data_IF_214018223794
#
_entry.id   IF_214018223794
#
_cell.length_a   1.000
_cell.length_b   1.000
_cell.length_c   1.000
_cell.angle_alpha   90.00
_cell.angle_beta   90.00
_cell.angle_gamma   90.00
#
_symmetry.space_group_name_H-M   'P 1'
#
loop_
_entity.id
_entity.type
_entity.pdbx_description
1 polymer ?
#
# COMPACT_ATOMS: atom_id res chain seq x y z
N UNK A 1 -35.43 -31.03 -39.79
CA UNK A 1 -35.80 -32.30 -40.21
C UNK A 1 -35.33 -32.82 -42.22
N UNK A 2 -34.49 -33.89 -41.84
CA UNK A 2 -33.44 -34.03 -42.82
C UNK A 2 -32.14 -34.39 -42.76
N UNK A 3 -31.99 -35.94 -41.78
CA UNK A 3 -31.67 -37.39 -42.32
C UNK A 3 -31.00 -36.97 -43.13
N UNK A 4 -29.93 -38.14 -43.16
CA UNK A 4 -28.86 -38.41 -44.61
C UNK A 4 -27.64 -38.43 -43.96
N UNK A 5 -26.66 -39.24 -43.45
CA UNK A 5 -26.77 -40.78 -43.61
C UNK A 5 -25.09 -41.13 -44.20
N UNK A 6 -24.42 -42.18 -43.78
CA UNK A 6 -23.03 -42.71 -43.50
C UNK A 6 -22.60 -43.21 -44.87
N UNK A 7 -21.12 -42.91 -45.12
CA UNK A 7 -20.89 -43.57 -46.22
C UNK A 7 -19.23 -43.92 -45.72
N UNK A 8 -19.51 -45.97 -45.25
CA UNK A 8 -18.07 -46.14 -45.43
C UNK A 8 -17.31 -46.33 -46.30
N UNK A 9 -15.95 -46.29 -46.58
CA UNK A 9 -15.05 -46.74 -47.96
C UNK A 9 -13.59 -47.39 -47.26
N UNK A 10 -12.97 -48.37 -48.20
CA UNK A 10 -12.49 -49.04 -47.55
C UNK A 10 -10.94 -48.80 -48.23
N UNK A 11 -10.05 -49.43 -47.74
CA UNK A 11 -8.87 -50.17 -48.16
C UNK A 11 -8.14 -49.55 -48.78
N UNK A 12 -6.35 -48.89 -48.42
CA UNK A 12 -5.09 -49.61 -49.12
C UNK A 12 -4.12 -49.91 -48.21
N UNK A 13 -3.81 -51.00 -48.16
CA UNK A 13 -2.17 -51.22 -47.51
C UNK A 13 -1.50 -51.23 -48.55
N UNK A 14 -0.38 -50.19 -48.40
CA UNK A 14 1.26 -49.87 -49.05
C UNK A 14 2.02 -50.47 -47.61
N UNK A 15 2.58 -51.65 -47.43
CA UNK A 15 3.94 -52.02 -46.94
C UNK A 15 5.02 -51.24 -48.09
N UNK A 16 5.99 -50.59 -47.45
CA UNK A 16 7.31 -49.89 -47.89
C UNK A 16 7.76 -50.66 -46.46
N UNK A 17 8.89 -51.32 -46.95
CA UNK A 17 10.23 -51.64 -45.86
C UNK A 17 10.94 -50.14 -45.86
N UNK A 18 11.20 -49.64 -44.72
CA UNK A 18 12.26 -48.82 -44.70
C UNK A 18 13.20 -49.72 -43.35
N UNK A 19 14.52 -49.93 -44.10
CA UNK A 19 15.51 -50.30 -43.26
C UNK A 19 16.12 -49.53 -42.69
N UNK A 20 15.97 -49.30 -41.28
CA UNK A 20 16.19 -48.31 -40.20
C UNK A 20 17.59 -48.67 -39.94
N UNK A 21 18.45 -48.01 -40.55
CA UNK A 21 19.94 -47.79 -39.83
C UNK A 21 19.67 -47.56 -37.97
N UNK A 22 20.17 -48.31 -37.11
CA UNK A 22 20.01 -47.99 -35.75
C UNK A 22 21.27 -46.83 -35.67
N UNK A 23 20.91 -45.80 -35.06
CA UNK A 23 21.63 -44.61 -34.55
C UNK A 23 22.43 -44.95 -33.54
N UNK A 24 23.82 -44.68 -34.13
CA UNK A 24 25.22 -45.60 -32.75
C UNK A 24 24.82 -43.96 -31.87
N UNK A 25 25.19 -44.13 -30.46
CA UNK A 25 24.43 -43.71 -29.29
C UNK A 25 25.09 -42.30 -29.34
N UNK A 26 24.46 -41.69 -29.10
CA UNK A 26 25.43 -40.23 -29.17
C UNK A 26 26.13 -40.04 -27.82
N UNK A 27 26.90 -39.15 -27.82
CA UNK A 27 27.65 -39.21 -26.06
C UNK A 27 27.11 -38.89 -25.27
N UNK A 28 27.17 -38.80 -24.19
CA UNK A 28 26.24 -38.79 -22.75
C UNK A 28 26.88 -37.42 -22.77
N UNK A 29 25.69 -36.13 -22.66
CA UNK A 29 25.97 -34.92 -22.51
C UNK A 29 26.31 -35.15 -21.04
N UNK A 30 27.34 -34.33 -20.94
CA UNK A 30 28.30 -33.81 -19.86
C UNK A 30 26.94 -33.27 -18.88
N UNK A 31 26.68 -33.39 -17.52
CA UNK A 31 26.34 -33.02 -17.07
C UNK A 31 26.65 -31.79 -16.35
N UNK A 32 26.17 -29.89 -17.18
CA UNK A 32 26.60 -28.89 -16.51
C UNK A 32 26.88 -29.11 -15.17
N UNK A 33 28.05 -28.79 -14.76
CA UNK A 33 28.79 -28.75 -13.21
C UNK A 33 27.84 -27.24 -12.81
N UNK A 34 26.46 -26.97 -11.60
CA UNK A 34 26.64 -26.20 -11.11
C UNK A 34 27.23 -25.22 -11.45
N UNK A 35 26.94 -23.81 -11.44
CA UNK A 35 27.96 -22.68 -11.07
C UNK A 35 27.97 -22.61 -9.86
N UNK A 36 29.16 -22.99 -9.10
CA UNK A 36 29.05 -22.55 -7.79
C UNK A 36 28.19 -21.77 -7.00
N UNK A 37 27.35 -21.33 -6.74
CA UNK A 37 26.02 -20.57 -5.81
C UNK A 37 26.94 -19.92 -4.83
N UNK A 38 27.95 -19.30 -5.25
CA UNK A 38 28.43 -18.15 -4.36
C UNK A 38 27.79 -16.76 -4.24
N UNK A 39 26.86 -16.95 -4.19
CA UNK A 39 25.99 -15.60 -4.04
C UNK A 39 25.49 -16.00 -2.54
N UNK A 40 26.38 -15.70 -1.63
CA UNK A 40 26.05 -15.04 -0.03
C UNK A 40 24.94 -14.15 -0.54
N UNK A 41 23.38 -14.53 -0.17
CA UNK A 41 22.75 -14.02 -0.18
C UNK A 41 23.37 -12.72 1.09
N UNK A 42 23.26 -11.31 0.58
CA UNK A 42 23.38 -9.89 1.96
C UNK A 42 22.25 -10.26 3.00
N UNK A 43 23.22 -10.95 4.26
CA UNK A 43 22.58 -11.33 5.35
C UNK A 43 22.09 -9.54 6.28
N UNK A 44 21.11 -8.66 5.44
CA UNK A 44 20.52 -7.55 6.26
C UNK A 44 20.76 -8.08 7.56
N UNK A 45 21.58 -7.00 8.00
CA UNK A 45 21.46 -6.78 9.47
C UNK A 45 19.89 -6.44 10.31
N UNK A 46 19.40 -7.59 10.82
CA UNK A 46 17.88 -7.17 11.74
C UNK A 46 18.36 -6.83 12.83
N UNK A 47 17.78 -5.32 13.54
CA UNK A 47 18.16 -4.76 14.88
C UNK A 47 16.60 -5.66 15.54
N UNK A 48 16.29 -6.11 16.42
CA UNK A 48 15.56 -6.55 17.09
C UNK A 48 15.42 -5.22 18.03
N UNK A 49 14.57 -4.02 17.91
CA UNK A 49 14.21 -3.70 19.17
C UNK A 49 12.47 -3.68 20.00
N UNK A 50 12.84 -4.61 20.40
CA UNK A 50 11.91 -5.74 21.75
C UNK A 50 10.97 -3.90 21.97
N UNK A 51 9.97 -3.53 21.63
CA UNK A 51 9.26 -2.68 22.41
C UNK A 51 8.87 -3.29 23.86
N UNK A 52 9.88 -2.33 24.74
CA UNK A 52 9.45 -3.29 25.85
C UNK A 52 8.18 -2.60 26.06
N UNK A 53 6.89 -2.83 26.73
CA UNK A 53 5.83 -2.72 26.60
C UNK A 53 5.21 -1.63 27.35
N UNK A 54 5.72 -0.40 26.97
CA UNK A 54 6.25 0.67 27.70
C UNK A 54 5.38 1.55 28.46
N UNK A 55 4.99 0.65 29.48
CA UNK A 55 4.28 1.10 30.57
C UNK A 55 4.99 2.58 30.96
N UNK A 56 6.05 2.95 30.50
CA UNK A 56 6.44 4.10 30.34
C UNK A 56 5.84 5.13 29.10
N UNK A 57 4.53 4.86 29.15
CA UNK A 57 3.54 5.74 28.11
C UNK A 57 3.71 7.31 29.05
N UNK A 58 4.45 8.04 28.15
CA UNK A 58 4.29 9.45 27.94
C UNK A 58 3.98 10.02 29.60
N UNK A 59 4.83 9.93 29.95
CA UNK A 59 4.36 10.36 31.64
C UNK A 59 4.89 11.48 31.62
N UNK A 60 5.46 12.08 30.99
CA UNK A 60 5.67 14.03 30.99
C UNK A 60 4.88 14.57 30.03
N UNK A 61 4.18 14.05 29.03
CA UNK A 61 2.89 14.63 28.18
C UNK A 61 1.62 14.73 29.26
N UNK A 62 1.54 15.83 30.04
CA UNK A 62 0.00 16.52 30.99
C UNK A 62 -0.84 15.95 29.61
N UNK A 63 -2.16 14.94 30.19
CA UNK A 63 -2.71 14.62 29.51
C UNK A 63 -3.54 15.60 28.47
N UNK A 64 -2.70 15.73 27.05
CA UNK A 64 -3.09 16.30 25.75
C UNK A 64 -4.34 15.78 25.53
N UNK A 65 -5.20 16.67 25.68
CA UNK A 65 -6.80 16.50 25.50
C UNK A 65 -7.39 15.22 25.04
N UNK A 66 -7.74 14.61 25.36
CA UNK A 66 -8.41 13.14 24.78
C UNK A 66 -8.91 13.32 23.54
N UNK A 67 -8.62 12.56 22.94
CA UNK A 67 -8.90 12.60 21.26
C UNK A 67 -10.16 13.15 20.79
N UNK A 68 -10.31 13.67 20.38
CA UNK A 68 -12.45 14.50 19.67
C UNK A 68 -12.38 13.10 18.63
N UNK A 69 -13.45 12.01 19.17
CA UNK A 69 -13.98 11.34 18.12
C UNK A 69 -15.12 11.89 17.41
N UNK A 70 -15.44 11.57 16.51
CA UNK A 70 -17.11 11.59 15.66
C UNK A 70 -17.27 10.24 14.82
N UNK A 71 -18.32 10.12 14.83
CA UNK A 71 -18.76 9.29 13.69
C UNK A 71 -19.43 10.18 12.44
N UNK A 72 -18.32 9.78 11.62
CA UNK A 72 -18.49 9.96 9.94
C UNK A 72 -19.51 9.58 9.22
N UNK A 73 -20.49 8.48 9.26
CA UNK A 73 -21.10 7.97 8.42
C UNK A 73 -20.76 6.06 8.79
N UNK A 74 -21.26 5.33 7.89
CA UNK A 74 -21.42 4.39 7.47
C UNK A 74 -20.12 3.71 7.00
N UNK A 75 -19.66 2.43 7.17
CA UNK A 75 -18.46 1.70 6.79
C UNK A 75 -18.04 2.00 5.38
N UNK A 76 -16.86 2.60 4.68
CA UNK A 76 -16.65 3.13 3.28
C UNK A 76 -15.18 3.21 3.18
N UNK A 77 -14.75 3.50 1.82
CA UNK A 77 -13.53 3.78 1.65
C UNK A 77 -13.52 5.15 1.99
N UNK A 78 -12.45 5.30 3.24
CA UNK A 78 -12.45 6.44 3.64
C UNK A 78 -11.13 7.44 3.57
N UNK A 79 -10.48 8.47 3.43
CA UNK A 79 -9.47 9.01 3.32
C UNK A 79 -9.59 10.57 3.93
N UNK A 80 -8.42 10.58 5.17
CA UNK A 80 -8.46 11.91 5.88
C UNK A 80 -7.47 13.26 4.88
N UNK A 81 -8.68 14.16 4.96
CA UNK A 81 -7.99 15.52 4.19
C UNK A 81 -7.50 16.60 4.93
N UNK A 82 -7.22 17.87 4.80
CA UNK A 82 -7.10 19.14 5.78
C UNK A 82 -8.68 19.56 5.53
N UNK A 83 -9.83 19.40 4.65
CA UNK A 83 -11.54 19.80 4.74
C UNK A 83 -11.99 18.73 5.62
N UNK A 84 -11.85 17.37 6.31
CA UNK A 84 -12.36 16.46 6.43
C UNK A 84 -11.80 15.04 6.20
N UNK A 85 -13.11 14.37 6.38
CA UNK A 85 -12.90 12.77 5.73
C UNK A 85 -13.87 12.49 4.53
N UNK A 86 -13.20 12.16 3.52
CA UNK A 86 -13.43 12.09 2.04
C UNK A 86 -14.03 10.74 1.72
N UNK A 87 -15.40 10.10 1.36
CA UNK A 87 -15.57 8.91 0.87
C UNK A 87 -16.01 8.64 -0.62
N UNK A 88 -15.85 7.75 -0.68
CA UNK A 88 -16.24 7.27 -2.15
C UNK A 88 -17.45 6.06 -2.14
N UNK A 89 -18.61 6.58 -2.94
CA UNK A 89 -19.69 5.50 -3.32
C UNK A 89 -19.52 4.33 -4.06
N UNK A 90 -20.25 3.71 -4.30
CA UNK A 90 -20.14 2.29 -5.51
C UNK A 90 -20.10 3.24 -6.50
N UNK A 91 -21.02 4.31 -6.49
CA UNK A 91 -21.79 5.04 -7.90
C UNK A 91 -20.42 5.93 -8.07
N UNK A 92 -19.42 6.00 -8.19
CA UNK A 92 -18.12 6.86 -7.86
C UNK A 92 -18.27 8.51 -7.11
N UNK A 93 -19.45 8.71 -6.45
CA UNK A 93 -19.91 9.76 -5.84
C UNK A 93 -18.46 9.89 -4.59
N UNK A 94 -17.48 11.73 -4.95
CA UNK A 94 -17.14 11.75 -3.78
C UNK A 94 -18.26 12.57 -3.11
N UNK A 95 -17.81 12.09 -1.42
CA UNK A 95 -18.56 12.88 -0.48
C UNK A 95 -17.35 13.11 1.05
N UNK A 96 -17.91 14.39 0.88
CA UNK A 96 -16.90 15.14 1.89
C UNK A 96 -17.53 15.30 3.62
N UNK A 97 -17.30 14.60 4.37
CA UNK A 97 -17.62 14.25 5.81
C UNK A 97 -17.01 15.97 6.21
N UNK A 98 -17.27 17.37 5.97
CA UNK A 98 -16.38 18.36 6.12
C UNK A 98 -15.81 18.65 7.78
N UNK A 99 -15.16 18.94 7.94
CA UNK A 99 -14.59 20.06 9.72
C UNK A 99 -15.80 20.56 10.13
N UNK A 100 -16.60 20.26 11.09
CA UNK A 100 -17.71 21.21 11.40
C UNK A 100 -17.43 22.61 12.17
N UNK A 101 -18.30 23.57 11.71
CA UNK A 101 -18.11 25.13 12.27
C UNK A 101 -18.51 24.89 13.69
N UNK A 102 -19.73 23.75 14.18
CA UNK A 102 -19.80 23.54 15.26
C UNK A 102 -19.19 23.23 16.26
N UNK A 103 -18.50 24.20 17.47
CA UNK A 103 -17.42 23.43 18.49
C UNK A 103 -17.93 22.26 19.18
N UNK A 104 -19.00 21.59 19.07
CA UNK A 104 -19.37 20.62 19.62
C UNK A 104 -19.44 18.81 18.71
N UNK A 105 -19.10 19.52 17.42
CA UNK A 105 -19.32 18.50 16.47
C UNK A 105 -17.71 18.72 16.17
N UNK A 106 -17.11 17.51 15.69
CA UNK A 106 -15.64 17.50 14.88
C UNK A 106 -15.86 17.36 13.44
N UNK A 107 -17.21 16.92 13.45
CA UNK A 107 -17.42 16.45 11.63
C UNK A 107 -18.84 16.01 11.25
N UNK A 108 -19.21 17.04 10.47
CA UNK A 108 -20.18 16.93 9.65
C UNK A 108 -20.93 15.47 9.14
N UNK A 109 -21.47 14.51 9.78
CA UNK A 109 -22.07 13.36 9.30
C UNK A 109 -22.15 12.85 7.84
N UNK A 110 -22.27 12.39 7.42
CA UNK A 110 -22.75 11.52 5.88
C UNK A 110 -23.71 10.65 6.44
N UNK A 111 -25.01 11.33 6.36
CA UNK A 111 -26.48 10.26 6.02
C UNK A 111 -26.76 9.88 4.61
N UNK A 112 -25.76 8.28 4.61
CA UNK A 112 -26.41 7.91 3.35
C UNK A 112 -26.71 6.14 3.91
N UNK A 113 -27.43 5.63 3.36
CA UNK A 113 -27.50 4.12 3.31
C UNK A 113 -25.78 3.50 3.25
N UNK A 114 -25.60 2.27 4.09
CA UNK A 114 -24.59 1.24 4.21
C UNK A 114 -23.96 1.03 2.91
N UNK A 115 -25.57 0.22 2.15
CA UNK A 115 -24.99 -0.70 0.52
C UNK A 115 -24.68 0.25 -0.11
N UNK A 116 -24.86 2.01 -0.01
CA UNK A 116 -24.19 2.77 -1.16
C UNK A 116 -22.52 2.69 -0.78
N UNK A 117 -21.58 2.17 0.04
CA UNK A 117 -20.70 2.00 0.04
C UNK A 117 -19.83 0.52 -0.07
N UNK A 118 -19.20 0.23 -0.33
CA UNK A 118 -17.61 -0.82 -0.62
C UNK A 118 -17.28 -1.27 0.72
N UNK A 119 -17.85 -1.38 1.95
CA UNK A 119 -17.29 -1.79 3.01
C UNK A 119 -15.56 -2.02 3.36
N UNK A 120 -15.08 -2.76 2.48
CA UNK A 120 -13.99 -3.13 2.65
C UNK A 120 -12.99 -2.58 1.49
N UNK A 121 -13.50 -1.75 0.71
CA UNK A 121 -12.40 -1.01 -0.01
C UNK A 121 -11.61 -0.07 0.63
N UNK A 122 -10.67 0.07 -0.31
CA UNK A 122 -9.81 1.16 0.01
C UNK A 122 -10.28 2.83 -0.21
N UNK A 123 -9.93 4.23 0.52
CA UNK A 123 -10.10 5.16 0.60
C UNK A 123 -9.13 5.47 -0.64
N UNK A 124 -9.54 7.03 -1.15
CA UNK A 124 -9.02 7.52 -2.66
C UNK A 124 -7.46 7.96 -2.02
N UNK A 125 -6.42 7.91 -2.91
CA UNK A 125 -5.10 8.75 -3.01
C UNK A 125 -5.44 10.21 -3.23
N UNK A 126 -5.07 11.18 -2.28
CA UNK A 126 -5.44 12.62 -2.21
C UNK A 126 -4.00 13.17 -2.25
N UNK A 127 -3.90 14.25 -3.44
CA UNK A 127 -2.92 14.93 -3.90
C UNK A 127 -3.28 16.18 -4.26
N UNK A 128 -2.99 17.79 -3.74
CA UNK A 128 -3.65 18.69 -4.08
C UNK A 128 -5.34 18.93 -3.79
N UNK A 129 -5.82 19.62 -5.04
CA UNK A 129 -7.32 19.19 -4.92
C UNK A 129 -7.94 18.09 -5.59
N UNK A 130 -7.05 16.56 -5.73
CA UNK A 130 -8.01 15.69 -6.36
C UNK A 130 -7.79 14.47 -5.44
N UNK A 131 -8.85 13.78 -5.87
CA UNK A 131 -9.09 12.47 -5.36
C UNK A 131 -8.95 10.99 -6.32
N UNK A 132 -7.84 10.70 -6.35
CA UNK A 132 -7.87 9.00 -7.19
C UNK A 132 -8.21 7.71 -6.31
N UNK A 133 -8.30 6.71 -7.27
CA UNK A 133 -9.12 5.59 -6.74
C UNK A 133 -9.64 4.80 -7.93
N UNK A 134 -9.26 3.41 -7.53
CA UNK A 134 -9.98 2.19 -9.04
C UNK A 134 -11.46 2.46 -8.53
N UNK A 135 -12.41 2.29 -10.00
CA UNK A 135 -13.19 1.94 -10.05
C UNK A 135 -13.54 1.09 -11.02
N UNK A 136 -14.43 0.22 -10.91
CA UNK A 136 -14.33 -0.82 -11.87
C UNK A 136 -13.47 -1.37 -13.18
N UNK A 137 -12.43 -1.53 -13.17
CA UNK A 137 -10.83 -1.88 -13.66
C UNK A 137 -10.27 -0.82 -13.90
N UNK A 138 -11.00 0.60 -13.31
CA UNK A 138 -10.21 2.16 -14.05
C UNK A 138 -9.86 2.40 -12.93
N UNK A 139 -8.49 3.56 -13.28
CA UNK A 139 -8.27 4.82 -12.49
C UNK A 139 -8.70 5.70 -12.89
N UNK A 140 -9.70 6.09 -11.71
CA UNK A 140 -10.36 7.45 -12.16
C UNK A 140 -10.01 8.68 -10.83
N UNK A 141 -9.91 9.95 -11.73
CA UNK A 141 -9.66 11.12 -10.65
C UNK A 141 -11.07 11.99 -10.43
N UNK A 142 -11.08 12.76 -9.45
CA UNK A 142 -12.01 13.86 -9.96
C UNK A 142 -11.55 14.94 -8.70
N UNK A 143 -11.70 16.47 -8.50
CA UNK A 143 -11.27 17.29 -7.64
C UNK A 143 -12.19 17.29 -6.79
N UNK A 144 -11.97 17.23 -5.45
CA UNK A 144 -12.59 17.80 -3.90
C UNK A 144 -13.35 18.79 -4.65
N UNK A 145 -13.34 19.99 -4.83
CA UNK A 145 -14.22 21.13 -5.65
C UNK A 145 -15.44 20.73 -5.72
N UNK A 146 -15.50 19.53 -6.56
CA UNK A 146 -16.07 19.45 -7.69
C UNK A 146 -15.73 19.23 -9.42
N UNK A 147 -17.03 18.36 -9.92
CA UNK A 147 -16.59 18.67 -11.23
C UNK A 147 -16.82 16.91 -11.74
N UNK A 148 -16.72 16.63 -13.06
CA UNK A 148 -17.01 15.25 -13.71
C UNK A 148 -15.84 14.49 -13.24
N UNK A 149 -16.04 13.26 -12.84
CA UNK A 149 -15.12 11.59 -13.48
C UNK A 149 -14.45 12.31 -14.20
N UNK A 150 -13.33 11.99 -14.20
CA UNK A 150 -12.03 11.85 -15.18
C UNK A 150 -11.36 10.00 -15.02
N UNK A 151 -11.57 9.64 -16.36
CA UNK A 151 -10.67 7.98 -16.10
C UNK A 151 -9.56 8.34 -17.04
N UNK A 152 -8.23 7.65 -16.25
CA UNK A 152 -7.22 8.19 -16.37
C UNK A 152 -6.17 7.10 -17.03
N UNK A 153 -6.95 5.67 -16.26
CA UNK A 153 -6.15 4.47 -17.41
C UNK A 153 -7.82 3.24 -17.13
N UNK A 154 -7.42 2.47 -17.85
CA UNK A 154 -8.47 1.90 -18.30
C UNK A 154 -8.28 0.47 -17.71
N UNK A 155 -6.91 0.27 -17.43
CA UNK A 155 -6.16 -1.31 -16.64
C UNK A 155 -6.20 -1.67 -15.16
N UNK A 156 -6.69 -0.60 -14.36
CA UNK A 156 -6.56 -0.92 -13.15
C UNK A 156 -6.96 -2.33 -12.23
N UNK A 157 -6.37 -2.77 -11.28
CA UNK A 157 -7.06 -3.85 -10.62
C UNK A 157 -7.97 -3.67 -9.72
N UNK A 158 -9.05 -3.74 -9.62
CA UNK A 158 -9.68 -3.51 -8.58
C UNK A 158 -9.47 -3.97 -7.14
N UNK A 159 -10.00 -3.45 -6.03
CA UNK A 159 -8.89 -3.99 -4.79
C UNK A 159 -7.92 -3.13 -4.49
N UNK A 160 -7.36 -2.76 -5.35
CA UNK A 160 -5.96 -1.76 -4.68
C UNK A 160 -5.91 -1.04 -4.36
N UNK A 161 -5.28 -0.52 -3.56
CA UNK A 161 -4.85 0.72 -3.34
C UNK A 161 -3.94 1.93 -4.04
N UNK A 162 -4.25 3.23 -4.98
CA UNK A 162 -3.87 4.17 -5.35
C UNK A 162 -3.04 4.46 -4.63
N UNK A 163 -1.96 5.57 -5.07
CA UNK A 163 -0.77 6.37 -4.21
C UNK A 163 -0.98 7.72 -5.12
N UNK A 164 -0.58 8.76 -4.58
CA UNK A 164 -0.51 9.91 -5.63
C UNK A 164 0.42 10.95 -4.84
N UNK A 165 0.96 11.77 -5.46
CA UNK A 165 1.86 12.48 -5.41
C UNK A 165 2.25 13.81 -6.17
N UNK A 166 3.05 14.63 -6.14
CA UNK A 166 3.27 15.58 -6.66
C UNK A 166 4.90 15.51 -6.99
N UNK A 167 5.13 15.89 -8.37
CA UNK A 167 6.72 15.91 -9.04
C UNK A 167 6.87 17.13 -9.61
N UNK A 168 7.59 18.48 -9.00
CA UNK A 168 7.90 19.35 -9.84
C UNK A 168 6.07 19.75 -10.14
N UNK A 169 5.74 20.33 -10.72
CA UNK A 169 4.60 20.60 -11.24
C UNK A 169 3.40 19.77 -11.99
N UNK A 170 3.85 18.29 -12.34
CA UNK A 170 2.96 16.54 -12.26
C UNK A 170 2.97 17.04 -11.38
N UNK A 171 1.03 16.30 -10.93
CA UNK A 171 0.71 15.63 -10.21
C UNK A 171 0.95 13.47 -10.87
N UNK A 172 1.12 12.88 -9.79
CA UNK A 172 1.63 11.31 -10.70
C UNK A 172 1.07 10.54 -9.81
N UNK A 173 0.31 9.38 -10.14
CA UNK A 173 -0.37 8.38 -9.57
C UNK A 173 0.10 7.25 -9.83
N UNK A 174 0.59 6.17 -8.44
CA UNK A 174 0.93 5.13 -9.27
C UNK A 174 -0.36 4.33 -8.67
N UNK A 175 -0.11 3.39 -9.13
CA UNK A 175 -1.72 2.20 -9.27
C UNK A 175 -1.04 0.65 -9.78
N UNK A 176 -1.75 -0.35 -9.20
CA UNK A 176 -1.33 -1.51 -9.89
C UNK A 176 -2.17 -2.10 -10.80
N UNK A 177 -1.94 -2.56 -11.89
CA UNK A 177 -2.52 -2.96 -13.42
C UNK A 177 -2.72 -4.00 -13.42
N UNK A 178 -3.93 -4.49 -13.88
CA UNK A 178 -4.41 -5.66 -14.43
C UNK A 178 -3.32 -6.52 -15.44
N UNK A 179 -3.11 -7.84 -15.66
CA UNK A 179 -2.10 -8.42 -16.64
C UNK A 179 -2.77 -8.10 -17.98
N UNK A 180 -1.44 -7.69 -19.05
CA UNK A 180 -2.07 -7.22 -20.23
C UNK A 180 -2.14 -8.73 -20.99
N UNK A 181 -1.75 -9.96 -20.27
CA UNK A 181 -1.97 -10.94 -21.01
C UNK A 181 -3.04 -12.73 -19.99
N UNK A 182 -3.78 -13.09 -20.43
CA UNK A 182 -4.82 -13.98 -19.32
C UNK A 182 -3.68 -14.91 -18.68
N UNK A 183 -3.83 -15.09 -17.40
CA UNK A 183 -2.63 -15.53 -16.89
C UNK A 183 -1.14 -14.84 -16.22
N UNK A 184 -0.76 -13.75 -16.96
CA UNK A 184 0.24 -12.76 -16.77
C UNK A 184 0.69 -12.08 -15.22
N UNK A 185 1.63 -11.34 -14.99
CA UNK A 185 1.51 -10.83 -13.90
C UNK A 185 0.77 -9.35 -13.95
N UNK A 186 0.37 -8.88 -12.57
CA UNK A 186 -0.07 -7.58 -12.38
C UNK A 186 1.40 -6.46 -12.10
N UNK A 187 1.38 -5.37 -12.77
CA UNK A 187 2.33 -4.50 -12.77
C UNK A 187 1.83 -3.30 -12.10
N UNK A 188 3.02 -2.50 -11.68
CA UNK A 188 2.90 -1.45 -11.25
C UNK A 188 3.08 -0.30 -11.82
N UNK A 189 2.46 0.82 -12.39
CA UNK A 189 2.09 1.65 -13.54
C UNK A 189 1.67 2.72 -12.09
N UNK A 190 2.43 3.75 -13.33
CA UNK A 190 2.66 5.43 -12.90
C UNK A 190 1.64 6.45 -14.08
N UNK A 191 0.30 7.15 -13.75
CA UNK A 191 -0.58 7.84 -14.61
C UNK A 191 0.69 9.20 -14.06
N UNK A 192 1.04 10.26 -14.88
CA UNK A 192 1.54 10.99 -15.20
C UNK A 192 0.07 12.38 -15.75
N UNK A 193 0.27 13.60 -14.94
CA UNK A 193 -0.32 14.38 -15.00
C UNK A 193 -0.42 14.87 -16.54
N UNK A 194 -1.09 15.11 -17.77
CA UNK A 194 -0.83 15.10 -19.08
C UNK A 194 -1.06 13.97 -19.96
N UNK A 195 -1.16 12.80 -19.17
CA UNK A 195 -1.87 11.11 -20.13
C UNK A 195 -0.80 10.50 -20.54
N UNK A 196 0.29 10.48 -20.10
CA UNK A 196 1.27 9.25 -20.11
C UNK A 196 1.40 8.27 -18.99
N UNK A 197 1.51 7.26 -19.01
CA UNK A 197 1.93 5.97 -18.02
C UNK A 197 3.15 5.29 -18.34
N UNK A 198 3.86 5.22 -17.40
CA UNK A 198 5.20 4.87 -17.09
C UNK A 198 4.59 3.07 -17.06
N UNK A 199 5.87 2.38 -16.75
CA UNK A 199 6.12 1.59 -15.97
C UNK A 199 6.55 1.55 -14.71
N UNK A 200 6.31 1.05 -13.61
CA UNK A 200 7.47 1.44 -12.04
C UNK A 200 7.75 0.15 -11.95
N UNK A 201 7.12 -0.87 -11.62
CA UNK A 201 7.76 -2.39 -11.41
C UNK A 201 8.89 -2.85 -12.76
N UNK A 202 9.75 -3.35 -12.46
CA UNK A 202 10.96 -4.32 -13.59
C UNK A 202 10.39 -4.89 -14.22
N UNK A 203 11.00 -5.71 -15.17
CA UNK A 203 10.03 -6.83 -16.09
C UNK A 203 10.11 -8.18 -15.03
N UNK A 204 9.32 -8.90 -15.22
CA UNK A 204 8.89 -9.95 -14.14
C UNK A 204 8.22 -9.82 -13.16
N UNK A 205 8.19 -8.42 -12.85
CA UNK A 205 8.05 -8.35 -11.54
C UNK A 205 6.22 -8.54 -11.12
N UNK A 206 5.86 -9.00 -9.94
CA UNK A 206 4.23 -8.75 -9.64
C UNK A 206 4.14 -7.99 -8.65
N UNK A 207 3.31 -6.77 -9.29
CA UNK A 207 2.86 -5.94 -7.83
C UNK A 207 1.52 -6.06 -7.30
N UNK A 208 1.93 -5.90 -5.73
CA UNK A 208 0.76 -6.33 -5.08
C UNK A 208 0.19 -5.00 -4.50
N UNK A 209 1.48 -4.09 -4.28
CA UNK A 209 0.80 -2.89 -3.77
C UNK A 209 1.74 -2.04 -4.14
N UNK A 210 1.51 -0.51 -3.88
CA UNK A 210 2.08 0.91 -4.31
C UNK A 210 2.12 1.93 -3.34
N UNK A 211 2.92 2.71 -3.18
CA UNK A 211 2.98 3.96 -2.46
C UNK A 211 4.20 4.64 -3.25
N UNK A 212 3.69 5.88 -3.20
CA UNK A 212 4.47 7.29 -3.38
C UNK A 212 4.62 8.27 -2.55
N UNK A 213 5.97 8.66 -2.34
CA UNK A 213 6.72 9.22 -0.97
C UNK A 213 7.03 10.60 -1.47
N UNK A 214 6.54 11.75 -1.33
CA UNK A 214 7.10 13.01 -1.48
C UNK A 214 8.25 13.23 -1.11
N UNK A 215 9.18 13.74 -1.43
CA UNK A 215 10.85 13.84 -0.91
C UNK A 215 11.11 15.85 -1.89
N UNK A 216 11.71 16.19 -0.99
CA UNK A 216 12.23 17.47 -1.40
C UNK A 216 12.57 17.86 -2.73
N UNK A 217 13.46 16.13 -3.25
CA UNK A 217 13.63 16.72 -4.50
C UNK A 217 12.84 15.79 -5.80
N UNK A 218 11.73 15.05 -5.62
CA UNK A 218 10.61 14.97 -6.34
C UNK A 218 10.12 13.73 -5.63
N UNK A 219 9.69 12.24 -5.99
CA UNK A 219 8.79 11.52 -5.24
C UNK A 219 9.81 10.31 -5.23
N UNK A 220 9.55 9.11 -4.37
CA UNK A 220 10.06 7.87 -4.24
C UNK A 220 8.94 6.93 -4.23
N UNK A 221 8.83 6.21 -5.64
CA UNK A 221 8.00 5.22 -5.93
C UNK A 221 8.24 3.88 -5.17
N UNK A 222 7.67 3.17 -3.94
CA UNK A 222 7.40 1.87 -3.37
C UNK A 222 6.66 0.71 -4.11
N UNK A 223 7.30 0.24 -4.43
CA UNK A 223 6.10 -1.03 -5.32
C UNK A 223 6.42 -2.80 -4.25
N UNK A 224 5.37 -3.16 -3.44
CA UNK A 224 5.61 -4.61 -3.03
C UNK A 224 5.15 -5.27 -4.18
N UNK A 225 5.97 -6.20 -4.12
CA UNK A 225 5.62 -7.42 -4.82
C UNK A 225 5.24 -8.66 -4.09
N UNK A 226 4.10 -9.00 -3.65
CA UNK A 226 3.39 -9.97 -2.90
C UNK A 226 3.29 -11.32 -3.31
N UNK A 227 4.28 -11.94 -3.00
CA UNK A 227 4.44 -13.65 -3.17
C UNK A 227 4.54 -14.37 -1.93
N UNK A 228 4.18 -15.75 -1.97
CA UNK A 228 3.92 -16.57 -1.02
C UNK A 228 5.69 -16.41 -0.94
N UNK A 229 5.97 -16.47 0.29
CA UNK A 229 7.42 -16.99 0.90
C UNK A 229 8.64 -15.84 1.06
N UNK A 230 8.49 -15.08 -0.51
CA UNK A 230 9.18 -13.80 -0.48
C UNK A 230 8.75 -12.91 -1.13
N UNK A 231 8.69 -11.70 -0.08
CA UNK A 231 7.97 -10.28 -0.77
C UNK A 231 8.89 -9.50 -1.23
N UNK A 232 9.61 -9.12 -2.27
CA UNK A 232 10.63 -7.98 -2.54
C UNK A 232 10.03 -6.50 -3.10
N UNK A 233 10.78 -6.04 -1.65
CA UNK A 233 10.03 -4.37 -1.95
C UNK A 233 10.91 -3.44 -2.74
N UNK A 234 10.57 -3.67 -4.27
CA UNK A 234 11.21 -2.19 -4.85
C UNK A 234 11.26 -0.84 -4.75
N UNK A 235 12.38 -0.38 -4.84
CA UNK A 235 12.24 1.25 -4.70
C UNK A 235 12.49 1.82 -5.71
N UNK A 236 11.86 3.25 -6.31
CA UNK A 236 12.46 3.69 -7.93
C UNK A 236 12.83 5.58 -7.39
N UNK A 237 13.48 5.74 -7.64
CA UNK A 237 13.08 7.87 -7.79
C UNK A 237 12.45 7.98 -8.47
N UNK A 238 11.68 8.92 -8.27
CA UNK A 238 10.90 10.14 -9.62
C UNK A 238 11.18 11.22 -9.20
N UNK A 239 11.87 12.06 -10.59
CA UNK A 239 12.36 13.28 -10.62
C UNK A 239 11.55 14.13 -11.70
N UNK A 240 12.13 15.32 -12.14
CA UNK A 240 11.97 15.91 -13.50
C UNK A 240 13.23 16.06 -13.94
N UNK A 241 13.20 16.51 -15.39
CA UNK A 241 14.02 17.06 -16.26
C UNK A 241 13.53 17.54 -17.45
N UNK A 242 13.82 18.18 -17.84
CA UNK A 242 12.92 19.25 -19.08
C UNK A 242 11.54 19.26 -18.74
N UNK A 243 11.32 19.35 -17.58
CA UNK A 243 9.35 19.25 -17.44
C UNK A 243 8.96 18.10 -17.92
N UNK A 244 9.46 16.75 -17.72
CA UNK A 244 9.36 15.36 -17.83
C UNK A 244 9.48 14.48 -16.49
N UNK A 245 8.34 13.85 -15.90
CA UNK A 245 9.18 13.10 -15.35
C UNK A 245 9.32 12.19 -15.25
N UNK A 246 10.63 11.56 -14.74
CA UNK A 246 11.86 10.96 -14.91
C UNK A 246 12.42 9.70 -14.03
N UNK A 247 11.52 8.30 -14.06
CA UNK A 247 12.09 7.37 -13.45
C UNK A 247 13.41 7.04 -13.54
N UNK A 248 13.87 6.70 -12.08
CA UNK A 248 15.76 6.44 -12.25
C UNK A 248 15.58 4.80 -12.41
N UNK A 249 16.75 4.03 -11.55
CA UNK A 249 16.84 2.15 -12.05
C UNK A 249 16.27 2.01 -10.47
N UNK A 250 15.66 0.68 -10.92
CA UNK A 250 15.24 0.10 -10.07
C UNK A 250 15.89 -0.29 -8.60
N UNK A 251 15.68 -0.74 -7.45
CA UNK A 251 16.90 -1.47 -5.98
C UNK A 251 15.58 -2.05 -5.53
N UNK A 252 15.92 -3.49 -5.33
CA UNK A 252 15.33 -4.35 -4.56
C UNK A 252 15.58 -4.06 -2.96
N UNK A 253 15.08 -3.15 -2.44
CA UNK A 253 15.70 -2.62 -1.26
C UNK A 253 15.45 -3.79 0.09
N UNK A 254 14.46 -4.29 0.24
CA UNK A 254 14.18 -4.98 0.92
C UNK A 254 13.45 -6.26 0.25
N UNK A 255 13.60 -8.05 1.01
CA UNK A 255 12.68 -9.24 0.49
C UNK A 255 12.32 -9.12 2.38
N UNK A 256 11.11 -9.34 2.25
CA UNK A 256 10.20 -9.89 3.63
C UNK A 256 9.79 -11.31 3.45
N UNK A 257 8.82 -12.08 4.58
CA UNK A 257 8.27 -12.91 3.95
C UNK A 257 7.37 -13.30 2.96
N UNK A 258 5.69 -14.00 3.81
CA UNK A 258 4.75 -13.61 2.74
C UNK A 258 3.95 -13.12 3.49
N UNK A 259 3.57 -12.05 1.82
CA UNK A 259 2.73 -11.02 1.72
C UNK A 259 1.03 -11.79 2.17
N UNK A 260 0.15 -11.26 2.25
CA UNK A 260 -0.75 -11.51 2.39
C UNK A 260 -1.64 -10.87 1.46
N UNK A 261 -2.94 -11.05 1.21
CA UNK A 261 -3.97 -10.42 -0.41
C UNK A 261 -4.00 -8.94 -0.14
N UNK A 262 -4.28 -8.28 1.78
CA UNK A 262 -4.58 -7.29 2.15
C UNK A 262 -2.91 -6.45 2.50
N UNK A 263 -2.02 -7.15 2.31
CA UNK A 263 -0.66 -6.54 3.01
C UNK A 263 -0.47 -5.62 1.69
N UNK A 264 -0.22 -4.30 2.25
CA UNK A 264 -0.04 -2.74 2.10
C UNK A 264 1.63 -2.46 2.39
N UNK A 265 1.77 -2.09 1.44
CA UNK A 265 3.21 -0.57 1.64
C UNK A 265 2.71 0.76 1.86
N UNK A 266 3.26 1.19 3.23
CA UNK A 266 3.39 2.67 2.60
C UNK A 266 4.83 3.52 3.49
N UNK A 267 4.94 4.60 3.00
CA UNK A 267 5.97 5.48 3.10
C UNK A 267 5.94 6.56 3.61
N UNK A 268 7.18 6.97 4.29
CA UNK A 268 6.99 8.47 4.90
C UNK A 268 8.54 9.24 5.13
N UNK A 269 8.72 10.27 5.16
CA UNK A 269 10.18 10.88 5.25
C UNK A 269 10.24 11.50 6.83
N UNK A 270 11.20 10.83 7.14
CA UNK A 270 11.65 11.85 8.36
C UNK A 270 12.66 12.66 8.68
N UNK A 271 12.34 13.58 9.81
CA UNK A 271 13.28 14.60 10.25
C UNK A 271 14.53 14.83 9.27
N UNK A 272 15.13 14.15 9.16
CA UNK A 272 16.25 14.06 8.40
C UNK A 272 16.30 14.18 7.15
N UNK A 273 15.22 13.84 6.51
CA UNK A 273 14.96 13.87 4.98
C UNK A 273 14.77 12.04 4.01
N UNK A 274 15.55 11.52 4.87
CA UNK A 274 15.29 9.82 4.69
C UNK A 274 14.31 9.36 4.56
N UNK A 275 13.97 8.41 3.27
CA UNK A 275 12.55 7.97 3.47
C UNK A 275 12.57 6.61 4.19
N UNK A 276 11.48 6.28 4.80
CA UNK A 276 11.08 4.80 5.12
C UNK A 276 9.57 4.09 4.83
N UNK A 277 10.42 2.98 4.71
CA UNK A 277 9.29 2.29 4.46
C UNK A 277 8.28 1.22 5.07
N UNK A 278 7.09 0.87 5.38
CA UNK A 278 6.60 0.18 5.73
C UNK A 278 5.49 -0.59 5.82
N UNK A 279 5.64 -2.10 5.88
CA UNK A 279 4.98 -2.89 5.75
C UNK A 279 4.28 -4.45 6.91
N UNK A 280 2.96 -4.41 7.45
CA UNK A 280 2.95 -5.35 8.27
C UNK A 280 2.24 -6.69 7.64
N UNK A 281 3.43 -7.56 8.02
CA UNK A 281 3.95 -8.11 7.14
C UNK A 281 4.53 -9.74 7.92
N UNK A 282 4.81 -11.34 7.41
CA UNK A 282 4.97 -12.18 8.41
C UNK A 282 6.93 -11.61 8.49
N UNK A 283 7.40 -11.50 9.70
CA UNK A 283 9.03 -12.04 10.04
C UNK A 283 9.47 -13.09 9.75
N UNK A 284 9.08 -14.25 10.24
CA UNK A 284 9.32 -15.15 10.24
C UNK A 284 8.04 -16.52 10.14
N UNK A 285 8.45 -17.78 10.06
CA UNK A 285 7.16 -18.93 10.89
C UNK A 285 6.33 -18.48 12.17
N UNK A 286 7.33 -17.83 13.16
CA UNK A 286 6.49 -17.51 14.32
C UNK A 286 6.07 -16.48 14.66
N UNK A 287 6.69 -15.47 13.36
CA UNK A 287 6.70 -14.01 13.65
C UNK A 287 5.86 -12.61 12.77
N UNK A 288 5.08 -12.31 13.19
CA UNK A 288 4.37 -11.52 12.87
C UNK A 288 4.61 -10.08 13.29
N UNK A 289 4.66 -8.52 12.00
CA UNK A 289 4.74 -7.22 12.94
C UNK A 289 4.77 -6.28 11.75
N UNK A 290 5.55 -5.17 12.19
CA UNK A 290 5.47 -3.70 11.10
C UNK A 290 7.10 -4.07 11.03
N UNK A 291 7.21 -4.10 9.39
CA UNK A 291 8.66 -4.01 9.45
C UNK A 291 8.47 -2.30 9.35
N UNK A 292 9.96 -1.87 10.11
CA UNK A 292 10.18 -0.10 9.35
C UNK A 292 11.45 -0.42 8.97
N UNK A 293 11.38 -0.33 7.57
CA UNK A 293 12.63 -0.23 6.08
C UNK A 293 13.24 1.09 6.30
N UNK A 294 14.36 1.67 6.33
CA UNK A 294 15.10 2.60 6.12
C UNK A 294 15.99 2.80 4.79
N UNK A 295 15.01 2.80 4.31
CA UNK A 295 15.35 3.31 2.65
C UNK A 295 16.58 4.94 2.26
N UNK A 296 16.47 5.07 3.17
CA UNK A 296 17.33 6.54 3.16
C UNK A 296 17.20 7.61 2.22
N UNK A 297 17.81 8.19 1.62
CA UNK A 297 17.52 9.56 0.72
C UNK A 297 17.20 8.74 -0.56
N UNK A 298 18.57 8.13 -1.44
CA UNK A 298 19.03 7.51 -1.92
C UNK A 298 18.60 5.23 -2.20
N UNK A 299 17.35 4.74 -2.44
CA UNK A 299 17.16 3.30 -1.70
C UNK A 299 18.47 2.84 -2.21
N UNK A 300 18.83 1.46 -1.81
CA UNK A 300 20.03 0.67 -1.89
C UNK A 300 19.64 -0.39 -1.27
N UNK A 301 20.07 -1.46 -1.98
CA UNK A 301 19.74 -3.02 -1.58
C UNK A 301 20.70 -3.48 -0.30
N UNK A 302 19.40 -4.32 0.70
CA UNK A 302 19.48 -4.34 1.87
C UNK A 302 19.37 -3.26 3.05
N UNK A 303 18.30 -2.84 2.48
CA UNK A 303 17.99 -1.69 3.63
C UNK A 303 17.94 -2.20 4.70
N UNK A 304 18.47 -1.65 6.32
CA UNK A 304 18.52 -1.74 7.37
C UNK A 304 16.76 -1.91 7.74
N UNK A 305 16.52 -2.81 8.16
CA UNK A 305 15.25 -3.38 9.27
C UNK A 305 14.69 -2.92 10.28
N UNK A 306 14.06 -2.56 11.20
CA UNK A 306 13.26 -2.65 12.58
C UNK A 306 12.17 -3.05 12.35
N UNK A 307 11.91 -4.08 13.53
CA UNK A 307 10.48 -4.70 13.70
C UNK A 307 9.47 -4.59 14.78
N UNK A 308 8.52 -3.66 14.42
CA UNK A 308 7.15 -3.71 16.11
C UNK A 308 6.37 -4.97 15.51
N UNK A 309 7.09 -5.72 16.77
CA UNK A 309 6.25 -7.53 16.85
C UNK A 309 4.77 -7.06 16.88
N UNK A 310 3.73 -7.88 15.82
CA UNK A 310 2.58 -8.21 16.73
C UNK A 310 1.67 -9.52 17.18
N UNK A 311 1.53 -9.54 18.43
CA UNK A 311 1.66 -10.34 19.78
C UNK A 311 0.70 -11.62 18.97
N UNK A 312 0.16 -11.44 18.29
CA UNK A 312 -0.89 -12.83 17.98
C UNK A 312 -0.63 -13.11 16.40
N UNK A 313 -0.09 -11.82 15.55
CA UNK A 313 -0.37 -11.55 14.64
C UNK A 313 -1.47 -10.67 13.81
N UNK A 314 -1.87 -10.18 12.45
CA UNK A 314 -3.17 -9.64 11.93
C UNK A 314 -3.24 -9.79 10.52
N UNK A 315 -4.44 -9.83 10.17
CA UNK A 315 -5.03 -9.22 8.89
C UNK A 315 -6.45 -9.26 8.74
N UNK A 316 -7.04 -8.33 8.26
CA UNK A 316 -6.26 -7.05 8.09
C UNK A 316 -5.54 -6.16 9.31
N UNK A 317 -4.10 -5.84 8.85
CA UNK A 317 -3.19 -4.92 9.67
C UNK A 317 -3.12 -3.29 8.57
N UNK A 318 -4.01 -2.79 8.67
CA UNK A 318 -3.94 -1.48 7.55
C UNK A 318 -3.36 -0.54 8.41
N UNK A 319 -2.07 0.33 7.66
CA UNK A 319 -1.03 1.08 8.07
C UNK A 319 -1.55 2.69 7.17
N UNK A 320 -0.68 3.37 7.56
CA UNK A 320 -1.14 4.57 6.58
C UNK A 320 0.01 5.81 7.46
N UNK A 321 0.55 6.44 6.38
CA UNK A 321 1.14 7.78 6.53
C UNK A 321 0.47 9.26 6.25
N UNK A 322 1.34 9.86 7.12
CA UNK A 322 0.36 11.73 7.23
C UNK A 322 1.49 12.59 7.28
N UNK A 323 1.34 13.36 6.49
CA UNK A 323 2.27 14.80 7.03
C UNK A 323 1.13 15.52 8.35
N UNK A 324 1.55 16.12 9.19
CA UNK A 324 0.97 16.64 10.11
C UNK A 324 1.80 17.38 11.13
N UNK A 325 1.26 18.90 11.47
CA UNK A 325 1.82 19.24 12.29
C UNK A 325 3.75 19.77 12.59
N UNK A 326 4.46 19.55 10.77
CA UNK A 326 5.52 19.19 10.79
C UNK A 326 6.32 18.38 11.01
N UNK A 327 5.59 17.50 10.66
CA UNK A 327 6.51 15.88 10.92
C UNK A 327 5.56 14.85 10.25
N UNK A 328 6.52 13.60 9.67
CA UNK A 328 5.66 12.81 9.22
C UNK A 328 4.50 11.55 10.50
N UNK A 329 3.68 11.61 10.68
CA UNK A 329 2.82 10.54 11.33
C UNK A 329 2.47 9.30 10.79
N UNK A 330 2.65 7.94 11.72
CA UNK A 330 2.19 6.75 10.59
C UNK A 330 0.85 6.37 12.00
N UNK A 331 -0.37 5.79 11.62
CA UNK A 331 -1.49 5.07 11.75
C UNK A 331 -1.42 3.68 11.71
N UNK A 332 -1.21 2.75 12.10
CA UNK A 332 -1.27 1.37 12.10
C UNK A 332 -1.95 0.56 13.10
N UNK A 333 -2.97 -0.29 12.84
CA UNK A 333 -3.62 -1.52 13.72
C UNK A 333 -2.79 -2.63 14.16
N UNK A 334 -2.83 -3.25 15.69
CA UNK A 334 -2.10 -4.27 15.61
C UNK A 334 -3.47 -4.82 17.02
N UNK A 335 -2.94 -6.41 17.34
CA UNK A 335 -3.45 -6.60 18.34
C UNK A 335 -3.07 -6.01 19.63
N UNK A 336 -4.05 -5.56 20.40
CA UNK A 336 -3.55 -5.68 21.94
C UNK A 336 -2.90 -6.11 22.62
N UNK A 337 -3.13 -7.31 22.64
CA UNK A 337 -2.55 -8.41 23.24
C UNK A 337 -2.11 -9.88 22.64
N UNK A 338 -1.54 -10.97 23.56
CA UNK A 338 -1.09 -12.23 22.55
C UNK A 338 -2.53 -13.22 22.33
N UNK A 339 -3.31 -12.71 22.88
CA UNK A 339 -4.77 -14.00 22.76
C UNK A 339 -5.04 -14.23 21.52
N UNK A 340 -5.36 -14.80 21.06
CA UNK A 340 -6.60 -15.02 19.78
C UNK A 340 -8.21 -14.71 20.07
N UNK A 341 -8.46 -13.38 18.90
CA UNK A 341 -9.81 -12.86 19.34
C UNK A 341 -9.28 -11.95 19.94
N UNK A 342 -8.07 -11.16 20.53
CA UNK A 342 -8.22 -9.81 21.34
C UNK A 342 -7.91 -8.56 20.13
N UNK A 343 -9.26 -8.08 20.69
CA UNK A 343 -9.26 -6.86 19.96
C UNK A 343 -8.05 -5.93 19.38
N UNK A 344 -8.51 -5.15 18.16
CA UNK A 344 -7.55 -4.63 17.66
C UNK A 344 -7.52 -3.04 18.72
N UNK A 345 -5.91 -2.92 18.38
CA UNK A 345 -6.06 -1.20 19.18
C UNK A 345 -5.45 -0.16 17.41
N UNK A 346 -5.54 0.75 17.51
CA UNK A 346 -5.75 2.26 16.49
C UNK A 346 -4.23 2.87 17.17
N UNK A 347 -2.97 2.18 16.50
CA UNK A 347 -1.78 3.28 17.32
C UNK A 347 -1.80 4.73 15.95
N UNK A 348 -0.88 5.20 17.13
CA UNK A 348 -0.32 6.64 16.03
C UNK A 348 0.87 7.09 16.55
N UNK A 349 2.27 7.28 15.71
CA UNK A 349 3.30 7.44 16.00
C UNK A 349 4.50 8.25 15.33
N UNK A 350 4.99 9.16 15.61
CA UNK A 350 5.42 10.16 14.95
C UNK A 350 6.90 9.43 14.54
N UNK A 351 7.23 9.57 13.22
CA UNK A 351 8.55 9.02 12.61
C UNK A 351 9.49 10.21 13.00
N UNK A 352 10.72 9.62 13.79
CA UNK A 352 11.70 10.29 14.27
C UNK A 352 12.77 9.94 12.94
N UNK A 353 14.15 10.52 13.00
CA UNK A 353 15.14 10.41 12.42
C UNK A 353 16.11 8.80 12.68
N UNK A 354 15.35 8.18 13.34
CA UNK A 354 15.48 6.66 13.96
C UNK A 354 14.32 5.46 13.79
N UNK A 355 13.80 5.76 13.13
CA UNK A 355 12.23 4.98 13.01
C UNK A 355 11.60 5.59 13.92
N UNK A 356 10.66 4.77 13.92
CA UNK A 356 9.15 5.41 14.19
C UNK A 356 9.75 5.32 15.95
N UNK A 357 9.10 6.72 16.41
CA UNK A 357 8.84 6.66 18.38
C UNK A 357 7.49 6.07 18.72
N UNK A 358 7.55 6.52 20.16
CA UNK A 358 6.50 6.11 21.30
C UNK A 358 5.05 6.03 20.16
N UNK A 359 4.36 5.08 20.71
CA UNK A 359 2.99 5.06 20.08
C UNK A 359 1.62 5.40 21.23
N UNK A 360 0.95 6.28 20.77
CA UNK A 360 -0.56 6.06 21.59
C UNK A 360 -1.97 5.61 20.88
N UNK A 361 -2.39 4.66 21.53
CA UNK A 361 -3.69 4.02 21.07
C UNK A 361 -4.81 5.46 21.15
N UNK A 362 -5.58 6.00 19.97
CA UNK A 362 -6.48 5.88 19.48
C UNK A 362 -7.64 5.29 19.72
N UNK A 363 -7.88 4.02 19.44
CA UNK A 363 -9.08 3.33 19.22
C UNK A 363 -9.04 2.23 19.50
N UNK A 364 -10.26 1.12 19.63
CA UNK A 364 -9.56 -0.34 20.12
C UNK A 364 -11.47 -0.73 19.28
N UNK A 365 -11.21 -1.50 18.56
CA UNK A 365 -12.16 -2.49 17.58
C UNK A 365 -12.05 -3.57 17.48
N UNK A 366 -12.78 -4.75 17.20
CA UNK A 366 -12.65 -6.04 16.75
C UNK A 366 -11.52 -6.13 15.53
N UNK A 367 -11.71 -5.38 14.78
CA UNK A 367 -10.67 -4.76 13.14
C UNK A 367 -10.93 -3.46 12.22
N UNK A 368 -9.89 -3.13 12.54
CA UNK A 368 -9.88 -1.95 11.28
C UNK A 368 -9.40 -2.58 10.10
N UNK A 369 -9.91 -1.97 8.96
CA UNK A 369 -10.30 -2.19 7.69
C UNK A 369 -9.48 -1.27 6.77
N UNK A 370 -9.61 0.17 7.05
CA UNK A 370 -9.11 0.93 6.40
C UNK A 370 -8.11 2.15 7.45
N UNK A 371 -7.28 2.81 7.11
CA UNK A 371 -7.10 3.94 7.96
C UNK A 371 -6.12 5.22 7.08
N UNK A 372 -6.42 6.48 7.11
CA UNK A 372 -5.70 7.32 7.14
C UNK A 372 -4.94 8.83 7.44
N UNK A 373 -4.20 9.53 7.41
CA UNK A 373 -4.08 10.30 7.88
C UNK A 373 -3.45 11.54 7.38
N UNK A 374 -3.99 12.70 7.47
CA UNK A 374 -3.86 14.59 7.13
C UNK A 374 -3.43 15.46 8.13
N UNK A 375 -3.21 16.54 7.43
CA UNK A 375 -3.11 17.24 8.40
C UNK A 375 -4.50 18.39 8.50
N UNK A 376 -4.43 18.80 9.87
CA UNK A 376 -6.02 19.15 9.88
C UNK A 376 -5.86 20.35 10.74
N UNK A 377 -5.22 21.81 9.94
CA UNK A 377 -4.97 23.05 10.66
C UNK A 377 -3.75 22.72 11.62
N UNK A 378 -4.26 23.09 12.53
CA UNK A 378 -3.13 22.43 14.04
C UNK A 378 -3.22 21.36 14.69
N UNK A 379 -3.94 20.21 14.05
CA UNK A 379 -4.05 19.35 14.64
C UNK A 379 -3.81 18.04 13.23
N UNK A 380 -4.03 16.78 13.93
CA UNK A 380 -3.97 15.71 13.02
C UNK A 380 -5.17 15.39 13.02
N UNK A 381 -5.95 14.47 11.35
CA UNK A 381 -6.87 13.48 11.57
C UNK A 381 -6.32 12.38 10.89
N UNK A 382 -7.24 11.42 11.76
CA UNK A 382 -6.97 10.00 11.34
C UNK A 382 -8.48 9.70 11.28
N UNK A 383 -8.46 9.30 9.53
CA UNK A 383 -9.92 8.50 9.48
C UNK A 383 -9.64 7.00 9.30
N UNK A 384 -10.64 6.45 9.86
CA UNK A 384 -10.24 4.84 9.95
C UNK A 384 -11.95 4.01 9.48
N UNK A 385 -11.74 3.03 9.44
CA UNK A 385 -12.97 2.32 9.45
C UNK A 385 -12.86 0.88 10.10
N UNK A 386 -13.96 0.57 11.35
CA UNK A 386 -13.94 -0.07 12.15
C UNK A 386 -15.58 -0.35 12.43
N UNK A 387 -15.95 -1.45 13.06
CA UNK A 387 -17.54 -1.98 14.02
C UNK A 387 -18.47 -1.53 12.52
N UNK A 388 -18.57 -1.26 11.21
CA UNK A 388 -19.36 -1.17 10.39
C UNK A 388 -19.86 0.37 10.00
N UNK A 389 -18.65 1.44 10.78
CA UNK A 389 -18.89 2.45 10.39
C UNK A 389 -17.35 3.09 10.45
N UNK A 390 -17.62 4.40 9.85
CA UNK A 390 -16.20 5.26 9.72
C UNK A 390 -16.50 6.34 10.38
N UNK A 391 -14.87 6.52 11.31
CA UNK A 391 -14.53 7.00 12.41
C UNK A 391 -13.62 8.49 11.94
N UNK A 392 -13.71 9.34 12.52
CA UNK A 392 -12.65 10.56 12.51
C UNK A 392 -12.65 10.97 13.64
N UNK A 393 -11.03 10.76 13.65
CA UNK A 393 -10.20 11.11 15.45
C UNK A 393 -9.14 12.49 14.77
N UNK A 394 -9.51 13.38 15.90
CA UNK A 394 -8.58 14.64 15.85
C UNK A 394 -7.96 14.81 16.85
N UNK A 395 -6.42 14.55 16.31
CA UNK A 395 -4.97 14.83 17.73
C UNK A 395 -4.94 16.14 17.60
N UNK A 396 -4.74 17.10 18.69
CA UNK A 396 -4.50 18.31 18.58
C UNK A 396 -2.32 18.13 19.02
N UNK A 397 -2.03 18.98 17.70
CA UNK A 397 -0.56 18.76 17.66
C UNK A 397 0.03 19.61 19.29
N UNK A 398 1.02 19.13 19.56
CA UNK A 398 1.51 19.75 21.07
C UNK A 398 2.06 21.19 20.66
N UNK A 399 1.94 21.76 21.67
CA UNK A 399 2.05 23.27 21.18
C UNK A 399 3.65 23.61 20.97
N UNK A 400 4.86 23.54 19.81
CA UNK A 400 6.29 24.34 19.65
C UNK A 400 6.60 25.18 20.81
N UNK A 401 7.68 24.58 21.66
CA UNK A 401 8.17 25.59 22.84
C UNK A 401 9.21 26.07 21.69
N UNK A 402 8.62 27.47 22.24
CA UNK A 402 9.72 28.52 21.83
C UNK A 402 11.12 28.80 21.65
#
# INVERSE_FOLDING_TARGET
MHSGAAALSALALFALACQRERPSPAPTPSTPTPPAANSAAPTATSVEREEALDAGGLADATPAEAPELADVGPAGPASATPRGVVLITRDDQLLLAALSKDPKSLLEAIDLDGGAFAQYARGPAITGDFAYWISKGRLVGKRLSGGGLEVLAEDARDGTRVAAASVGESAVVAYVARPSTPGGDATARLWVSGGETLRLSPEGAAASSVALVETAHGALALTLEGRTGMTPLHARRLGERGGKVVLEDDVVAWVGGSAQSLTEVVGGVSPNGGVWGFVAIERDVTGFGLAEIDLGERPKMGAPVTWRMYPNGLDPAPVATGRACGETWLAHARPAESKPGAPQELHLSALGANGLGPSRVLSRSRAFVNVSVAAAGDAILVAYTADHRTWGVRVRCAPKKK
#
